data_IF_773951661163
#
_entry.id   IF_773951661163
#
_cell.length_a   1.000
_cell.length_b   1.000
_cell.length_c   1.000
_cell.angle_alpha   90.00
_cell.angle_beta   90.00
_cell.angle_gamma   90.00
#
_symmetry.space_group_name_H-M   'P 1'
#
loop_
_entity.id
_entity.type
_entity.pdbx_description
1 polymer ?
#
# COMPACT_ATOMS: atom_id res chain seq x y z
N UNK A 1 2.01 -2.46 0.37
CA UNK A 1 1.42 -2.98 -0.66
C UNK A 1 0.46 -1.79 -1.27
N UNK A 2 0.21 -1.93 -2.93
CA UNK A 2 -0.45 -0.84 -3.40
C UNK A 2 -1.84 -0.50 -2.02
N UNK A 3 -2.38 0.45 -2.42
CA UNK A 3 -3.64 0.70 -1.92
C UNK A 3 -4.65 1.34 -2.60
N UNK A 4 -4.71 1.16 -4.01
CA UNK A 4 -5.79 1.72 -5.06
C UNK A 4 -6.93 0.11 -5.19
N UNK A 5 -7.61 0.65 -5.81
CA UNK A 5 -8.78 -0.26 -6.08
C UNK A 5 -8.33 -0.92 -7.42
N UNK A 6 -7.24 -0.74 -8.17
CA UNK A 6 -7.33 -0.88 -9.28
C UNK A 6 -6.38 -2.41 -9.46
N UNK A 7 -5.69 -2.46 -7.77
CA UNK A 7 -5.48 -3.55 -7.36
C UNK A 7 -6.42 -4.86 -7.49
N UNK A 8 -7.91 -4.65 -7.85
CA UNK A 8 -8.82 -5.68 -7.63
C UNK A 8 -9.03 -5.79 -9.20
N UNK A 9 -9.09 -7.05 -9.35
CA UNK A 9 -9.43 -7.35 -10.68
C UNK A 9 -11.02 -7.19 -11.57
N UNK A 10 -11.78 -7.39 -10.26
CA UNK A 10 -13.00 -6.22 -10.98
C UNK A 10 -13.35 -5.19 -11.22
N UNK A 11 -12.21 -4.30 -10.64
CA UNK A 11 -12.47 -3.14 -10.58
C UNK A 11 -11.67 -2.36 -12.17
N UNK A 12 -10.48 -3.28 -12.24
CA UNK A 12 -9.35 -3.03 -13.52
C UNK A 12 -9.15 -4.21 -13.92
N UNK A 13 -10.23 -4.96 -14.83
CA UNK A 13 -9.93 -6.29 -15.32
C UNK A 13 -8.82 -6.18 -16.30
N UNK A 14 -8.74 -5.20 -16.93
CA UNK A 14 -7.54 -5.35 -18.47
C UNK A 14 -6.36 -4.75 -17.48
N UNK A 15 -6.14 -4.15 -16.30
CA UNK A 15 -4.79 -3.82 -15.46
C UNK A 15 -4.07 -4.99 -15.12
N UNK A 16 -3.22 -5.79 -15.91
CA UNK A 16 -2.49 -6.80 -16.28
C UNK A 16 -1.16 -6.55 -15.18
N UNK A 17 -0.90 -5.40 -15.01
CA UNK A 17 -0.18 -4.65 -13.68
C UNK A 17 -0.77 -5.05 -12.28
N UNK A 18 -2.04 -4.71 -12.36
CA UNK A 18 -2.46 -4.37 -11.07
C UNK A 18 -2.71 -5.96 -10.70
N UNK A 19 -2.94 -6.94 -11.82
CA UNK A 19 -3.45 -8.72 -11.29
C UNK A 19 -1.58 -9.38 -10.85
N UNK A 20 -0.54 -8.52 -11.75
CA UNK A 20 0.85 -9.08 -11.11
C UNK A 20 1.00 -8.51 -9.66
N UNK A 21 0.88 -7.37 -9.44
CA UNK A 21 0.89 -6.84 -7.98
C UNK A 21 0.32 -7.59 -7.05
N UNK A 22 -0.78 -7.91 -7.30
CA UNK A 22 -1.58 -8.73 -5.94
C UNK A 22 -0.91 -9.92 -6.28
N UNK A 23 -0.84 -10.89 -7.14
CA UNK A 23 -0.09 -11.68 -7.07
C UNK A 23 1.17 -11.72 -6.05
N UNK A 24 2.10 -11.19 -6.59
CA UNK A 24 3.50 -10.59 -5.51
C UNK A 24 2.55 -9.97 -4.05
N UNK A 25 1.66 -9.47 -3.83
CA UNK A 25 2.16 -9.71 -2.48
C UNK A 25 1.04 -10.80 -2.06
N UNK A 26 0.32 -11.26 -2.48
CA UNK A 26 0.23 -12.77 -2.20
C UNK A 26 1.29 -14.01 -2.12
N UNK A 27 1.91 -14.13 -2.67
CA UNK A 27 3.49 -15.19 -2.77
C UNK A 27 3.90 -14.74 -1.57
N UNK A 28 4.22 -13.06 -0.88
CA UNK A 28 5.01 -12.57 0.24
C UNK A 28 3.89 -13.24 1.60
N UNK A 29 3.05 -13.01 1.24
CA UNK A 29 2.27 -13.48 2.43
C UNK A 29 1.95 -15.15 2.59
N UNK A 30 1.53 -15.81 1.64
CA UNK A 30 1.95 -17.44 1.74
C UNK A 30 3.11 -17.68 2.63
N UNK A 31 4.63 -16.97 2.23
CA UNK A 31 5.79 -17.01 2.48
C UNK A 31 5.84 -16.92 4.06
N UNK A 32 5.20 -15.35 4.11
CA UNK A 32 5.51 -15.04 5.82
C UNK A 32 4.34 -15.35 6.85
N UNK A 33 3.14 -16.36 6.13
CA UNK A 33 1.95 -16.51 6.76
C UNK A 33 1.73 -18.21 6.88
N UNK A 34 2.27 -19.18 6.30
CA UNK A 34 2.10 -20.43 5.57
C UNK A 34 2.48 -21.15 6.46
N UNK A 35 3.52 -20.98 7.03
CA UNK A 35 4.43 -21.82 8.04
C UNK A 35 4.28 -21.27 9.61
N UNK A 36 3.77 -20.38 9.80
CA UNK A 36 3.70 -19.53 11.12
C UNK A 36 2.40 -19.09 11.87
N UNK A 37 1.74 -18.96 13.15
CA UNK A 37 0.42 -18.24 13.17
C UNK A 37 0.87 -16.33 13.59
N UNK A 38 1.77 -16.14 13.35
CA UNK A 38 1.53 -14.63 13.48
C UNK A 38 0.56 -13.63 13.21
N UNK A 39 0.02 -12.34 14.47
CA UNK A 39 -1.10 -12.11 13.96
C UNK A 39 -0.64 -11.05 12.56
N UNK A 40 -1.66 -10.81 12.04
CA UNK A 40 -1.35 -9.97 11.18
C UNK A 40 -2.00 -8.28 12.00
N UNK A 41 -1.55 -7.23 11.15
CA UNK A 41 -1.80 -5.96 12.01
C UNK A 41 -1.81 -5.02 10.13
N UNK A 42 -3.17 -4.42 10.12
CA UNK A 42 -3.15 -3.58 8.90
C UNK A 42 -2.90 -1.79 9.44
N UNK A 43 -2.16 -1.37 8.17
CA UNK A 43 -1.74 -0.17 8.43
C UNK A 43 -2.07 0.44 7.14
N UNK A 44 -2.89 1.58 7.40
CA UNK A 44 -3.19 2.22 6.13
C UNK A 44 -4.21 3.65 6.74
N UNK A 45 -4.59 4.96 5.65
CA UNK A 45 -5.12 5.69 6.13
C UNK A 45 -6.51 5.87 6.31
N UNK A 46 -6.68 6.27 7.21
CA UNK A 46 -8.30 6.63 7.75
C UNK A 46 -8.86 7.60 7.39
N UNK A 47 -8.21 8.63 6.39
CA UNK A 47 -8.66 9.80 5.58
C UNK A 47 -10.24 9.58 5.32
N UNK A 48 -11.14 11.18 5.21
CA UNK A 48 -12.30 10.64 5.34
C UNK A 48 -12.85 10.44 3.37
N UNK A 49 -11.55 10.93 2.93
CA UNK A 49 -11.61 10.61 1.42
C UNK A 49 -11.48 9.33 1.65
N UNK A 50 -10.93 8.06 1.96
CA UNK A 50 -11.67 6.86 1.36
C UNK A 50 -12.10 5.80 2.64
N UNK A 51 -13.43 7.03 3.40
CA UNK A 51 -14.25 6.33 3.64
C UNK A 51 -15.18 5.77 2.74
N UNK A 52 -15.33 4.53 2.64
CA UNK A 52 -16.38 3.69 1.97
C UNK A 52 -17.94 3.69 2.09
N UNK A 53 -18.38 4.33 3.32
CA UNK A 53 -19.78 3.71 3.70
C UNK A 53 -20.25 2.28 3.90
N UNK A 54 -19.42 1.40 3.64
CA UNK A 54 -19.62 0.28 3.66
C UNK A 54 -19.03 -0.50 3.67
N UNK A 55 -19.21 -1.15 5.06
CA UNK A 55 -18.46 -1.99 5.81
C UNK A 55 -17.63 -3.37 5.17
N UNK A 56 -16.49 -3.81 4.27
CA UNK A 56 -15.72 -4.84 4.40
C UNK A 56 -16.54 -5.57 2.53
N UNK A 57 -17.03 -4.26 1.95
CA UNK A 57 -17.56 -4.25 0.48
C UNK A 57 -16.78 -2.83 -0.69
N UNK A 58 -16.42 -3.46 -1.41
CA UNK A 58 -16.34 -2.32 -2.64
C UNK A 58 -16.96 -1.71 -3.84
N UNK A 59 -18.61 -1.80 -3.08
CA UNK A 59 -19.19 -1.39 -3.31
C UNK A 59 -19.94 -0.22 -4.00
N UNK A 60 -19.18 0.79 -3.31
CA UNK A 60 -18.90 2.49 -3.23
C UNK A 60 -17.95 2.72 -4.45
N UNK A 61 -16.98 1.59 -5.20
CA UNK A 61 -16.45 1.63 -6.51
C UNK A 61 -16.64 0.77 -7.49
N UNK A 62 -18.28 0.29 -7.31
CA UNK A 62 -18.36 -0.62 -8.53
C UNK A 62 -18.57 -1.95 -8.60
N UNK A 63 -18.21 -2.60 -7.41
CA UNK A 63 -17.20 -3.58 -7.35
C UNK A 63 -18.34 -4.61 -6.20
N UNK A 64 -19.69 -4.56 -6.25
CA UNK A 64 -20.65 -5.14 -4.85
C UNK A 64 -20.38 -6.39 -4.66
N UNK A 65 -19.95 -7.76 -5.74
CA UNK A 65 -19.77 -9.08 -5.41
C UNK A 65 -18.27 -9.15 -4.69
N UNK A 66 -17.36 -7.88 -4.52
CA UNK A 66 -16.30 -7.74 -3.79
C UNK A 66 -16.56 -7.52 -2.15
N UNK A 67 -16.67 -8.84 -0.93
CA UNK A 67 -16.45 -8.73 0.28
C UNK A 67 -15.51 -9.11 0.62
N UNK A 68 -15.20 -8.62 2.03
CA UNK A 68 -14.26 -9.36 2.97
C UNK A 68 -14.75 -8.75 4.54
N UNK A 69 -14.19 -9.62 5.28
CA UNK A 69 -15.37 -10.22 6.28
C UNK A 69 -15.43 -8.45 7.31
N UNK A 70 -14.72 -7.23 7.20
CA UNK A 70 -15.06 -6.40 8.19
C UNK A 70 -14.17 -4.84 7.69
N UNK A 71 -14.60 -3.61 7.60
CA UNK A 71 -13.77 -2.39 7.84
C UNK A 71 -14.35 -1.24 6.38
N UNK A 72 -13.99 -0.33 7.06
CA UNK A 72 -14.81 1.04 6.50
C UNK A 72 -13.84 2.12 5.41
N UNK A 73 -12.70 1.70 5.13
CA UNK A 73 -11.80 2.17 4.74
C UNK A 73 -11.15 1.42 3.49
N UNK A 74 -10.88 2.30 2.94
CA UNK A 74 -10.65 0.97 1.04
C UNK A 74 -9.27 0.86 1.87
N UNK A 75 -8.28 1.22 1.97
CA UNK A 75 -6.87 0.45 2.54
C UNK A 75 -7.07 -0.71 3.35
N UNK A 76 -7.94 -0.74 4.11
CA UNK A 76 -8.45 -2.23 5.39
C UNK A 76 -8.86 -2.83 4.29
N UNK A 77 -9.88 -2.72 3.25
CA UNK A 77 -11.04 -3.53 2.79
C UNK A 77 -9.92 -4.23 1.57
N UNK A 78 -8.69 -3.04 0.87
CA UNK A 78 -7.44 -4.24 -0.17
C UNK A 78 -7.14 -4.90 0.85
N UNK A 79 -6.72 -4.70 1.55
CA UNK A 79 -5.33 -5.12 2.50
C UNK A 79 -6.37 -6.91 2.86
N UNK A 80 -7.19 -6.81 3.43
CA UNK A 80 -8.08 -7.74 3.63
C UNK A 80 -8.28 -9.00 2.24
N UNK A 81 -8.66 -7.87 1.41
CA UNK A 81 -8.83 -8.42 -0.08
C UNK A 81 -7.42 -9.47 -0.58
N UNK A 82 -6.14 -8.96 -0.45
CA UNK A 82 -5.14 -8.94 -0.36
C UNK A 82 -4.56 -11.00 0.16
N UNK A 83 -5.07 -10.60 1.85
CA UNK A 83 -4.69 -11.36 2.39
C UNK A 83 -5.25 -12.90 2.18
N UNK A 84 -6.67 -12.60 1.59
CA UNK A 84 -7.30 -14.17 1.16
C UNK A 84 -7.43 -14.81 2.08
N UNK A 85 -7.35 -16.26 2.54
CA UNK A 85 -7.33 -17.11 3.40
C UNK A 85 -6.11 -16.55 4.20
N UNK A 86 -5.92 -15.79 4.65
CA UNK A 86 -5.40 -15.07 6.03
C UNK A 86 -5.97 -14.15 6.76
N UNK A 87 -7.04 -13.93 5.96
CA UNK A 87 -7.59 -12.63 6.51
C UNK A 87 -8.33 -12.71 8.12
N UNK A 88 -8.81 -13.81 8.54
CA UNK A 88 -9.07 -14.25 9.98
C UNK A 88 -7.87 -13.71 11.00
N UNK A 89 -6.63 -13.80 10.40
CA UNK A 89 -5.51 -13.70 10.95
C UNK A 89 -5.36 -11.59 11.84
N UNK A 90 -6.44 -11.11 11.18
CA UNK A 90 -6.05 -9.54 11.28
C UNK A 90 -6.72 -9.61 12.79
N UNK A 91 -5.39 -8.92 13.67
CA UNK A 91 -5.64 -8.43 15.08
C UNK A 91 -5.84 -7.21 15.30
N UNK A 92 -5.31 -6.22 14.15
CA UNK A 92 -5.48 -4.95 14.75
C UNK A 92 -6.02 -3.91 13.23
N UNK A 93 -6.34 -2.92 13.40
CA UNK A 93 -6.15 -2.02 12.03
C UNK A 93 -5.72 -0.54 12.59
N UNK A 94 -4.33 0.37 11.63
CA UNK A 94 -4.45 0.96 12.38
C UNK A 94 -4.24 2.76 11.08
N UNK A 95 -3.95 3.98 11.53
CA UNK A 95 -4.25 4.67 10.46
C UNK A 95 -2.54 5.23 10.81
N UNK A 96 -1.49 5.36 11.24
CA UNK A 96 -0.21 5.24 11.34
C UNK A 96 0.84 3.91 11.76
N UNK A 97 1.82 3.93 11.60
CA UNK A 97 2.87 3.29 11.98
C UNK A 97 3.09 2.61 13.17
N UNK A 98 3.11 3.60 13.94
CA UNK A 98 3.92 4.18 15.32
C UNK A 98 4.70 2.32 15.38
N UNK A 99 5.12 1.87 16.66
CA UNK A 99 5.50 1.02 17.41
C UNK A 99 5.26 -0.36 16.25
N UNK A 100 6.15 -1.32 15.84
CA UNK A 100 5.92 -2.61 15.77
C UNK A 100 6.13 -3.33 16.30
N UNK A 101 4.93 -4.47 16.72
CA UNK A 101 5.20 -5.52 17.73
C UNK A 101 5.84 -6.49 17.06
N UNK A 102 7.04 -7.39 18.37
CA UNK A 102 7.23 -8.86 17.27
C UNK A 102 5.97 -10.13 17.16
N UNK A 103 6.63 -10.88 16.73
CA UNK A 103 5.46 -12.16 15.75
C UNK A 103 4.39 -11.73 15.32
N UNK A 104 4.47 -10.23 14.36
CA UNK A 104 3.33 -9.65 13.89
C UNK A 104 3.74 -9.67 12.33
N UNK A 105 2.84 -9.75 11.50
CA UNK A 105 2.98 -9.17 9.94
C UNK A 105 2.24 -7.75 9.92
N UNK A 106 2.89 -6.89 10.10
CA UNK A 106 2.38 -5.56 9.57
C UNK A 106 2.18 -4.92 8.33
N UNK A 107 1.09 -4.98 7.71
CA UNK A 107 0.71 -4.83 6.45
C UNK A 107 0.63 -3.30 6.25
N UNK A 108 1.37 -3.29 5.50
CA UNK A 108 1.38 -1.19 5.11
C UNK A 108 0.58 -0.99 3.73
N UNK A 109 -0.65 -0.32 3.86
CA UNK A 109 -0.72 0.16 2.59
C UNK A 109 -0.99 1.35 1.42
N UNK A 110 0.10 1.52 0.85
CA UNK A 110 0.53 3.40 0.47
C UNK A 110 1.28 3.18 -1.35
N UNK A 111 0.43 3.82 -1.78
CA UNK A 111 0.55 4.15 -3.16
C UNK A 111 1.79 5.34 -3.10
N UNK A 112 2.29 5.64 -4.25
CA UNK A 112 3.39 6.31 -4.87
C UNK A 112 2.32 8.10 -4.98
N UNK A 113 3.83 8.67 -5.75
CA UNK A 113 2.86 9.86 -6.30
C UNK A 113 1.72 9.42 -7.56
N UNK A 114 0.85 10.31 -7.76
CA UNK A 114 0.09 10.72 -8.88
C UNK A 114 0.73 11.99 -9.71
N UNK A 115 0.02 11.32 -10.75
CA UNK A 115 0.96 12.65 -12.07
C UNK A 115 2.32 11.98 -12.09
N UNK A 116 2.62 10.92 -12.32
CA UNK A 116 3.53 10.42 -13.09
C UNK A 116 4.12 10.02 -14.73
N UNK A 117 2.58 10.04 -15.34
CA UNK A 117 2.83 10.01 -16.66
C UNK A 117 1.57 10.84 -17.49
N UNK A 118 1.54 11.55 -18.53
CA UNK A 118 0.39 12.21 -19.28
C UNK A 118 -0.83 11.25 -19.21
N UNK A 119 -0.71 9.64 -18.67
CA UNK A 119 -1.84 9.06 -18.30
C UNK A 119 -2.49 9.34 -16.94
N UNK A 120 -2.13 10.03 -15.96
CA UNK A 120 -2.47 10.14 -15.13
C UNK A 120 -3.70 10.77 -14.85
N UNK A 121 -4.77 10.65 -14.41
CA UNK A 121 -6.25 11.29 -13.90
C UNK A 121 -5.54 12.71 -13.54
N UNK A 122 -5.05 13.31 -13.09
CA UNK A 122 -4.15 14.43 -12.60
C UNK A 122 -3.22 15.18 -13.73
N UNK A 123 -3.43 14.69 -14.40
CA UNK A 123 -2.04 15.19 -15.93
C UNK A 123 -0.92 15.32 -15.08
N UNK A 124 0.55 15.28 -15.86
CA UNK A 124 1.70 15.01 -15.20
C UNK A 124 1.60 16.21 -14.07
N UNK A 125 2.02 15.40 -13.02
CA UNK A 125 2.52 16.72 -12.01
C UNK A 125 4.32 17.33 -11.36
N UNK A 126 4.72 18.28 -11.57
CA UNK A 126 5.77 18.52 -11.43
C UNK A 126 6.58 17.95 -9.60
N UNK A 127 7.69 17.25 -9.96
CA UNK A 127 8.03 16.58 -9.21
C UNK A 127 7.60 15.51 -8.23
N UNK A 128 6.43 14.69 -8.98
CA UNK A 128 5.74 13.40 -9.16
C UNK A 128 6.98 11.95 -9.34
N UNK A 129 7.93 12.72 -9.81
CA UNK A 129 9.13 12.04 -10.59
C UNK A 129 10.08 11.72 -9.39
N UNK A 130 10.43 12.46 -8.62
CA UNK A 130 11.47 12.67 -7.74
C UNK A 130 11.00 11.98 -6.51
N UNK A 131 9.87 12.66 -6.07
CA UNK A 131 8.72 11.75 -5.26
C UNK A 131 8.24 10.12 -5.09
N UNK A 132 8.33 9.59 -6.83
CA UNK A 132 8.74 8.10 -6.76
C UNK A 132 9.80 7.76 -6.58
N UNK A 133 10.88 8.10 -6.91
CA UNK A 133 11.95 7.79 -7.13
C UNK A 133 12.55 8.20 -5.33
N UNK A 134 12.21 8.46 -5.01
CA UNK A 134 12.66 8.83 -3.59
C UNK A 134 11.63 7.49 -2.65
N UNK A 135 10.57 7.60 -2.82
CA UNK A 135 9.64 6.57 -2.56
C UNK A 135 10.90 4.78 -2.78
N UNK A 136 10.66 4.67 -4.07
CA UNK A 136 11.69 3.23 -4.41
C UNK A 136 12.80 3.26 -3.43
N UNK A 137 13.40 4.60 -3.66
CA UNK A 137 14.67 4.20 -2.33
C UNK A 137 14.21 3.79 -0.92
N UNK A 138 13.69 4.20 -0.27
CA UNK A 138 12.75 4.12 0.84
C UNK A 138 12.41 2.72 1.14
N UNK A 139 11.67 2.30 0.19
CA UNK A 139 11.18 1.09 -0.01
C UNK A 139 12.71 -0.45 0.01
N UNK A 140 13.52 0.59 -0.68
CA UNK A 140 14.70 -0.47 -0.91
C UNK A 140 15.91 -0.70 0.58
N UNK A 141 15.56 0.03 1.37
CA UNK A 141 16.29 0.34 2.46
C UNK A 141 17.49 1.64 2.50
N UNK A 142 17.29 2.22 1.40
CA UNK A 142 18.75 3.10 1.33
C UNK A 142 18.01 4.77 1.05
N UNK A 143 17.26 5.38 2.18
CA UNK A 143 16.62 6.24 1.55
C UNK A 143 17.35 7.69 0.94
N UNK A 144 17.16 8.32 0.00
CA UNK A 144 17.46 9.66 -0.23
C UNK A 144 17.96 10.69 1.13
N UNK A 145 18.15 12.00 0.72
CA UNK A 145 17.92 13.30 1.63
C UNK A 145 15.91 12.69 1.81
N UNK A 146 15.51 13.05 2.48
CA UNK A 146 13.95 12.93 3.22
C UNK A 146 13.51 13.95 3.24
N UNK A 147 12.21 14.25 2.03
CA UNK A 147 11.97 15.33 1.47
C UNK A 147 11.12 16.06 2.70
N UNK A 148 10.30 17.14 2.87
CA UNK A 148 9.40 17.58 3.73
C UNK A 148 7.67 17.16 3.58
N UNK A 149 7.13 17.21 4.12
CA UNK A 149 5.57 16.87 4.27
C UNK A 149 4.92 17.57 3.17
N UNK A 150 4.85 19.18 3.08
CA UNK A 150 5.01 19.80 1.88
C UNK A 150 5.12 19.57 0.45
N UNK A 151 6.11 19.33 0.26
CA UNK A 151 7.32 18.51 -1.07
C UNK A 151 6.62 17.60 -1.52
N UNK A 152 6.25 16.28 -0.09
CA UNK A 152 5.77 15.21 -0.83
C UNK A 152 4.01 15.55 -1.81
N UNK A 153 3.13 16.28 -0.91
CA UNK A 153 2.26 16.68 -0.94
C UNK A 153 1.87 17.33 -2.31
N UNK A 154 3.03 18.17 -2.23
CA UNK A 154 3.04 19.02 -3.67
C UNK A 154 3.45 17.97 -4.89
N UNK A 155 4.05 16.69 -4.65
CA UNK A 155 4.32 16.15 -6.17
C UNK A 155 3.33 14.99 -6.02
N UNK A 156 2.21 15.40 -5.10
CA UNK A 156 0.73 14.21 -5.14
C UNK A 156 1.08 13.35 -4.85
N UNK A 157 1.83 12.91 -3.55
CA UNK A 157 1.75 11.87 -2.87
C UNK A 157 0.65 11.90 -1.59
N UNK A 158 -0.24 11.10 -1.55
CA UNK A 158 -1.59 11.52 -1.28
C UNK A 158 -1.51 11.05 0.35
N UNK A 159 -0.38 10.43 0.87
CA UNK A 159 -0.07 9.95 2.26
C UNK A 159 1.21 10.55 2.86
N UNK A 160 1.77 11.60 2.71
CA UNK A 160 3.11 12.19 3.01
C UNK A 160 3.64 11.73 4.48
N UNK A 161 2.70 11.64 5.37
CA UNK A 161 2.76 11.35 6.54
C UNK A 161 3.21 9.96 7.02
N UNK A 162 2.50 9.05 6.46
CA UNK A 162 2.96 7.48 6.28
C UNK A 162 4.07 7.05 5.92
N UNK A 163 4.40 7.74 4.59
CA UNK A 163 5.44 8.09 4.29
C UNK A 163 6.69 8.06 4.93
N UNK A 164 6.57 9.26 5.37
CA UNK A 164 7.66 10.09 6.55
C UNK A 164 7.98 8.95 7.57
N UNK A 165 6.38 8.09 8.30
CA UNK A 165 7.16 7.28 9.04
C UNK A 165 7.75 5.95 8.67
N UNK A 166 7.18 5.76 7.70
CA UNK A 166 8.22 4.75 6.62
C UNK A 166 9.23 4.82 6.78
N UNK A 167 9.87 5.93 6.04
CA UNK A 167 11.47 6.25 6.13
C UNK A 167 12.24 6.55 7.16
N UNK A 168 11.41 6.72 8.57
CA UNK A 168 11.85 6.72 9.71
C UNK A 168 12.79 5.45 10.47
N UNK A 169 11.86 4.19 9.71
CA UNK A 169 12.13 3.01 10.29
C UNK A 169 13.29 2.42 9.76
N UNK A 170 13.40 2.74 8.65
CA UNK A 170 14.86 2.66 7.67
C UNK A 170 16.11 2.27 8.32
N UNK A 171 15.94 3.05 9.54
CA UNK A 171 17.75 2.77 10.62
C UNK A 171 17.83 1.50 11.34
N UNK A 172 16.71 0.88 11.65
CA UNK A 172 16.00 -0.39 11.90
C UNK A 172 16.45 -1.85 11.32
N UNK A 173 15.91 -1.85 10.05
CA UNK A 173 15.53 -2.20 8.91
C UNK A 173 17.10 -3.57 8.79
N UNK A 174 16.40 -4.51 8.74
CA UNK A 174 17.91 -5.68 8.34
C UNK A 174 17.84 -6.39 7.12
N UNK A 175 16.97 -6.42 6.35
CA UNK A 175 16.45 -6.34 4.63
C UNK A 175 15.60 -5.92 4.31
N UNK A 176 15.86 -4.86 3.37
CA UNK A 176 14.56 -4.50 2.63
C UNK A 176 14.82 -5.30 0.99
N UNK A 177 13.73 -5.13 0.40
CA UNK A 177 13.32 -5.53 -0.91
C UNK A 177 12.23 -5.19 -1.23
N UNK A 178 12.53 -4.48 -2.34
CA UNK A 178 11.15 -3.69 -3.77
C UNK A 178 11.45 -5.14 -4.33
N UNK A 179 10.08 -5.61 -4.19
CA UNK A 179 9.63 -6.95 -5.17
C UNK A 179 9.08 -6.69 -6.25
N UNK A 180 8.56 -5.50 -6.50
CA UNK A 180 7.61 -5.52 -7.73
C UNK A 180 7.23 -4.04 -7.76
N UNK A 181 7.36 -2.30 -9.09
CA UNK A 181 6.89 -2.01 -9.15
C UNK A 181 5.78 -1.68 -10.22
N UNK A 182 4.87 -0.96 -10.41
CA UNK A 182 4.50 -0.12 -11.57
C UNK A 182 4.04 1.03 -11.60
N UNK A 183 4.30 1.99 -12.95
CA UNK A 183 3.78 3.25 -13.03
C UNK A 183 3.14 3.71 -13.97
N UNK A 184 2.70 2.06 -14.62
CA UNK A 184 2.07 2.71 -16.35
C UNK A 184 1.10 3.57 -16.29
N UNK A 185 0.30 3.53 -15.28
CA UNK A 185 -1.10 4.51 -15.02
C UNK A 185 -1.22 5.37 -14.22
N UNK A 186 0.29 6.08 -14.09
CA UNK A 186 0.31 7.38 -13.41
C UNK A 186 0.42 7.32 -12.29
N UNK A 187 0.59 6.52 -11.79
CA UNK A 187 0.38 6.82 -10.27
C UNK A 187 1.25 5.50 -9.80
N UNK A 188 2.44 5.95 -8.68
CA UNK A 188 3.45 4.25 -8.59
C UNK A 188 2.36 3.22 -7.73
N UNK A 189 3.12 2.42 -7.61
CA UNK A 189 2.46 1.38 -7.17
C UNK A 189 3.42 0.44 -6.78
N UNK A 190 3.26 -0.06 -5.25
CA UNK A 190 5.08 -0.68 -5.66
C UNK A 190 4.64 -1.90 -3.86
N UNK A 191 5.12 -3.35 -4.33
CA UNK A 191 5.44 -4.62 -3.44
C UNK A 191 6.83 -4.52 -2.74
N UNK A 192 6.90 -4.10 -1.46
CA UNK A 192 8.22 -4.51 -0.72
C UNK A 192 7.77 -4.93 0.35
N UNK A 193 8.79 -5.83 1.18
CA UNK A 193 9.22 -6.76 1.90
C UNK A 193 10.62 -6.34 3.07
N UNK A 194 10.20 -6.25 4.32
CA UNK A 194 11.08 -5.37 5.14
C UNK A 194 10.93 -6.50 6.37
N UNK A 195 12.29 -6.46 6.87
CA UNK A 195 12.48 -7.59 8.42
C UNK A 195 13.24 -6.78 9.10
N UNK A 196 13.21 -6.77 10.26
CA UNK A 196 13.98 -5.80 11.43
C UNK A 196 14.36 -7.16 12.98
#
# INVERSE_FOLDING_TARGET
MPGSPALVPQLAPADTAGARLLGAVREVFAAELGNNEHAVELIGSQDAAWFTGHSGSLRAWGAPSVTVAAGYYLPEILQRFALGSFEQRVASVRDHLGELAADTLSVLALDGPTGLTVRAPSALVSGADAADAWCRSVLSGAPREIPTKQMLFDASLREPQLWLELAALVPAVKRAELIDIDDTHGVGRYVARWTF
#
